data_IF_304785203159
#
_entry.id   IF_304785203159
#
_cell.length_a   1.000
_cell.length_b   1.000
_cell.length_c   1.000
_cell.angle_alpha   90.00
_cell.angle_beta   90.00
_cell.angle_gamma   90.00
#
_symmetry.space_group_name_H-M   'P 1'
#
loop_
_entity.id
_entity.type
_entity.pdbx_description
1 polymer ?
#
# COMPACT_ATOMS: atom_id res chain seq x y z
N UNK A 1 2.98 -21.88 -0.58
CA UNK A 1 4.59 -20.91 -0.58
C UNK A 1 4.26 -20.59 -2.18
N UNK A 2 4.41 -19.54 -2.55
CA UNK A 2 4.23 -19.04 -4.02
C UNK A 2 5.70 -19.27 -4.32
N UNK A 3 5.12 -19.91 -5.57
CA UNK A 3 6.98 -20.10 -6.54
C UNK A 3 6.55 -18.75 -7.12
N UNK A 4 8.19 -18.02 -6.88
CA UNK A 4 8.60 -16.82 -7.59
C UNK A 4 9.20 -16.81 -8.84
N UNK A 5 9.74 -17.83 -9.24
CA UNK A 5 10.57 -18.15 -10.27
C UNK A 5 10.11 -17.53 -11.06
N UNK A 6 11.03 -16.86 -12.32
CA UNK A 6 10.46 -16.17 -13.58
C UNK A 6 9.68 -15.04 -13.71
N UNK A 7 9.71 -14.73 -12.60
CA UNK A 7 8.67 -13.39 -12.14
C UNK A 7 9.42 -12.43 -12.04
N UNK A 8 10.73 -11.78 -11.89
CA UNK A 8 11.45 -11.05 -12.33
C UNK A 8 11.56 -10.80 -13.76
N UNK A 9 11.82 -11.92 -14.55
CA UNK A 9 12.30 -11.67 -16.04
C UNK A 9 11.22 -11.38 -16.75
N UNK A 10 9.69 -12.01 -16.29
CA UNK A 10 8.34 -11.10 -17.10
C UNK A 10 7.77 -10.31 -16.48
N UNK A 11 8.39 -9.50 -15.58
CA UNK A 11 7.90 -8.00 -15.39
C UNK A 11 9.03 -7.49 -16.46
N UNK A 12 10.29 -7.90 -16.08
CA UNK A 12 11.01 -7.37 -17.02
C UNK A 12 11.26 -6.93 -18.92
N UNK A 13 10.39 -8.28 -19.08
CA UNK A 13 9.80 -8.45 -20.56
C UNK A 13 8.98 -7.19 -21.03
N UNK A 14 8.01 -7.24 -20.03
CA UNK A 14 7.10 -6.03 -20.65
C UNK A 14 7.60 -5.09 -20.61
N UNK A 15 8.80 -4.32 -20.38
CA UNK A 15 9.09 -3.34 -20.37
C UNK A 15 10.08 -3.14 -22.26
N UNK A 16 10.19 -4.47 -22.61
CA UNK A 16 10.71 -4.51 -23.74
C UNK A 16 9.41 -4.41 -25.22
N UNK A 17 8.19 -4.39 -24.55
CA UNK A 17 7.33 -4.89 -25.35
C UNK A 17 6.70 -3.35 -26.13
N UNK A 18 6.41 -3.57 -27.07
CA UNK A 18 5.43 -2.20 -27.96
C UNK A 18 3.93 -1.98 -27.39
N UNK A 19 3.45 -2.61 -26.68
CA UNK A 19 2.41 -1.77 -26.13
C UNK A 19 2.39 -1.74 -24.28
N UNK A 20 3.52 -1.78 -24.09
CA UNK A 20 4.12 -1.68 -22.53
C UNK A 20 3.00 -0.14 -21.88
N UNK A 21 2.97 0.74 -22.93
CA UNK A 21 2.38 2.11 -22.46
C UNK A 21 0.43 1.48 -22.24
N UNK A 22 -0.12 0.57 -22.60
CA UNK A 22 -1.59 0.41 -22.39
C UNK A 22 -1.41 -0.10 -20.95
N UNK A 23 -0.99 -0.74 -20.14
CA UNK A 23 -0.41 -1.13 -18.30
C UNK A 23 -0.87 0.00 -17.60
N UNK A 24 -2.22 0.02 -16.94
CA UNK A 24 -1.80 1.28 -15.97
C UNK A 24 -0.98 1.30 -15.16
N UNK A 25 -0.22 2.58 -15.13
CA UNK A 25 0.63 3.05 -13.80
C UNK A 25 2.36 2.69 -14.68
N UNK A 26 1.97 2.35 -15.70
CA UNK A 26 3.62 1.89 -16.48
C UNK A 26 4.03 3.21 -16.90
N UNK A 27 3.56 4.59 -17.12
CA UNK A 27 4.45 5.46 -16.99
C UNK A 27 5.04 6.15 -15.95
N UNK A 28 4.62 5.81 -14.61
CA UNK A 28 5.18 5.61 -13.35
C UNK A 28 6.17 4.82 -13.30
N UNK A 29 6.50 3.27 -13.10
CA UNK A 29 7.45 2.42 -12.56
C UNK A 29 8.23 1.63 -14.15
N UNK A 30 7.75 2.14 -14.97
CA UNK A 30 8.27 1.73 -16.33
C UNK A 30 8.89 0.75 -16.48
N UNK A 31 8.27 -0.19 -15.36
CA UNK A 31 8.65 -1.89 -15.64
C UNK A 31 9.99 -1.85 -14.81
N UNK A 32 10.66 -1.12 -14.26
CA UNK A 32 11.59 -1.24 -13.30
C UNK A 32 11.53 -1.73 -12.62
N UNK A 33 12.75 -2.75 -11.97
CA UNK A 33 12.80 -3.66 -10.55
C UNK A 33 14.11 -3.24 -9.88
N UNK A 34 14.16 -2.63 -8.88
CA UNK A 34 15.18 -3.14 -7.87
C UNK A 34 15.40 -4.19 -7.58
N UNK A 35 17.28 -3.98 -7.42
CA UNK A 35 17.88 -6.03 -7.32
C UNK A 35 17.11 -6.54 -6.00
N UNK A 36 17.30 -7.59 -6.64
CA UNK A 36 16.57 -8.31 -5.04
C UNK A 36 17.64 -8.60 -3.82
N UNK A 37 17.20 -8.25 -2.32
CA UNK A 37 17.53 -8.25 -1.21
C UNK A 37 18.19 -9.99 -0.96
N UNK A 38 19.57 -9.78 -0.28
CA UNK A 38 19.91 -10.94 -0.02
C UNK A 38 19.31 -11.78 1.37
N UNK A 39 19.42 -12.86 1.45
CA UNK A 39 18.89 -13.49 2.57
C UNK A 39 19.59 -12.64 4.08
N UNK A 40 20.61 -12.23 4.31
CA UNK A 40 21.12 -11.08 5.13
C UNK A 40 20.44 -9.70 5.24
N UNK A 41 20.16 -9.53 4.29
CA UNK A 41 19.37 -7.98 4.35
C UNK A 41 18.00 -7.96 4.61
N UNK A 42 17.97 -9.19 4.21
CA UNK A 42 15.95 -9.86 4.49
C UNK A 42 16.25 -9.45 6.00
N UNK A 43 16.76 -10.47 6.50
CA UNK A 43 17.45 -10.67 7.99
C UNK A 43 17.53 -9.94 8.74
N UNK A 44 18.41 -8.56 8.33
CA UNK A 44 18.51 -7.41 8.88
C UNK A 44 17.21 -6.28 9.13
N UNK A 45 16.71 -6.21 8.10
CA UNK A 45 15.10 -5.64 7.89
C UNK A 45 14.32 -6.20 8.64
N UNK A 46 13.95 -7.55 8.76
CA UNK A 46 12.98 -8.11 9.99
C UNK A 46 13.32 -8.06 11.41
N UNK A 47 14.85 -7.71 11.41
CA UNK A 47 15.10 -8.05 12.49
C UNK A 47 15.08 -6.09 12.91
N UNK A 48 15.24 -5.35 12.21
CA UNK A 48 14.77 -3.41 12.36
C UNK A 48 13.46 -3.64 12.93
N UNK A 49 12.50 -4.25 12.26
CA UNK A 49 11.14 -4.25 12.11
C UNK A 49 10.73 -5.09 12.95
N UNK A 50 11.28 -5.69 13.92
CA UNK A 50 10.96 -6.41 14.99
C UNK A 50 10.22 -7.58 14.76
N UNK A 51 9.70 -7.59 13.34
CA UNK A 51 8.46 -8.92 13.27
C UNK A 51 9.04 -9.48 12.01
N UNK A 52 8.91 -10.95 11.93
CA UNK A 52 9.39 -11.78 10.34
C UNK A 52 7.73 -10.81 9.16
N UNK A 53 8.55 -11.26 7.97
CA UNK A 53 7.84 -10.42 6.99
C UNK A 53 6.79 -11.75 6.73
N UNK A 54 5.61 -11.20 6.14
CA UNK A 54 4.31 -12.28 5.86
C UNK A 54 5.61 -13.02 4.58
N UNK A 55 5.47 -14.61 4.33
CA UNK A 55 6.11 -15.76 3.47
C UNK A 55 6.29 -15.23 1.84
N UNK A 56 5.22 -14.46 1.33
CA UNK A 56 5.06 -14.42 0.02
C UNK A 56 5.27 -13.08 -0.28
N UNK A 57 5.71 -12.19 1.09
CA UNK A 57 6.31 -10.77 0.40
C UNK A 57 7.78 -11.36 0.36
N UNK A 58 8.38 -11.37 1.57
CA UNK A 58 9.65 -12.00 2.09
C UNK A 58 9.96 -12.64 0.83
N UNK A 59 9.42 -13.62 0.41
CA UNK A 59 10.14 -14.42 -1.14
C UNK A 59 10.46 -13.24 -2.14
N UNK A 60 9.33 -12.33 -2.26
CA UNK A 60 9.19 -11.81 -3.59
C UNK A 60 10.75 -10.43 -3.51
N UNK A 61 10.69 -9.65 -2.12
CA UNK A 61 12.29 -9.79 -1.82
C UNK A 61 13.56 -10.23 -2.22
N UNK A 62 13.19 -11.49 -1.96
CA UNK A 62 14.82 -12.23 -2.60
C UNK A 62 14.73 -12.82 -3.86
N UNK A 63 13.98 -12.80 -4.33
CA UNK A 63 13.39 -13.49 -6.03
C UNK A 63 12.89 -12.62 -6.61
N UNK A 64 12.67 -11.25 -6.93
CA UNK A 64 11.86 -10.33 -7.49
C UNK A 64 12.76 -9.13 -7.84
N UNK A 65 12.38 -8.93 -6.66
CA UNK A 65 13.00 -7.25 -6.47
C UNK A 65 13.07 -6.47 -4.62
N UNK A 66 13.32 -5.27 -4.83
CA UNK A 66 13.40 -4.98 -3.28
C UNK A 66 11.80 -3.81 -3.58
N UNK A 67 11.23 -4.21 -4.37
CA UNK A 67 10.11 -3.27 -4.91
C UNK A 67 10.36 -2.59 -6.71
N UNK A 68 9.58 -1.90 -7.31
CA UNK A 68 9.44 -1.08 -8.44
C UNK A 68 8.60 -1.45 -8.97
N UNK A 69 8.43 -2.09 -10.19
CA UNK A 69 7.14 -2.54 -11.17
C UNK A 69 6.58 -3.59 -10.21
N UNK A 70 4.93 -3.12 -10.84
CA UNK A 70 3.82 -3.62 -9.98
C UNK A 70 2.39 -3.00 -9.92
N UNK A 71 1.29 -3.40 -9.55
CA UNK A 71 0.07 -2.95 -9.31
C UNK A 71 0.46 -1.44 -8.88
N UNK A 72 -1.19 -0.58 -9.94
CA UNK A 72 -0.80 0.81 -9.81
C UNK A 72 0.40 1.08 -10.24
N UNK A 73 1.02 2.18 -9.32
CA UNK A 73 2.28 2.90 -9.49
C UNK A 73 3.41 2.07 -8.96
N UNK A 74 3.29 1.03 -8.61
CA UNK A 74 4.68 -0.15 -8.41
C UNK A 74 4.05 -0.55 -7.00
N UNK A 75 4.98 -1.25 -6.70
CA UNK A 75 5.18 -1.52 -5.13
C UNK A 75 6.71 -0.81 -4.71
N UNK A 76 6.43 -0.12 -3.01
CA UNK A 76 7.58 1.12 -2.79
C UNK A 76 8.73 0.34 -3.02
N UNK A 77 10.07 0.55 -3.38
CA UNK A 77 10.98 0.25 -3.03
C UNK A 77 11.73 0.19 -1.65
N UNK A 78 12.04 -0.97 -1.03
CA UNK A 78 12.26 -1.12 0.26
C UNK A 78 14.01 -0.71 0.17
N UNK A 79 14.59 0.14 1.25
CA UNK A 79 15.99 0.49 0.70
C UNK A 79 16.70 0.68 2.09
N UNK A 80 18.04 0.60 2.71
CA UNK A 80 18.92 0.56 3.59
C UNK A 80 19.27 2.33 3.70
N UNK A 81 18.98 2.86 4.69
CA UNK A 81 19.01 4.05 4.48
C UNK A 81 20.66 4.20 5.23
N UNK A 82 21.59 5.28 5.32
CA UNK A 82 22.78 5.67 5.82
C UNK A 82 22.67 6.10 7.05
N UNK A 83 21.69 6.56 7.95
CA UNK A 83 21.50 6.68 9.10
C UNK A 83 21.44 4.89 9.92
N UNK A 84 21.50 3.62 9.14
CA UNK A 84 21.63 2.51 9.72
C UNK A 84 20.23 1.85 9.72
N UNK A 85 18.95 2.37 9.68
CA UNK A 85 17.84 1.77 9.40
C UNK A 85 17.38 1.72 7.59
N UNK A 86 15.97 1.07 7.88
CA UNK A 86 15.24 1.02 6.30
C UNK A 86 14.30 1.85 6.57
N UNK A 87 13.87 2.02 4.84
CA UNK A 87 12.63 2.61 4.42
C UNK A 87 11.80 2.62 3.05
N UNK A 88 10.60 2.64 3.06
CA UNK A 88 9.87 1.72 1.71
C UNK A 88 10.15 3.57 1.20
N UNK A 89 10.43 3.52 0.05
CA UNK A 89 10.41 4.92 -1.15
C UNK A 89 9.59 5.07 -1.43
N UNK A 90 8.36 5.91 -1.75
CA UNK A 90 7.25 6.26 -1.61
C UNK A 90 6.33 7.50 -1.24
N UNK A 91 5.52 7.60 -2.30
CA UNK A 91 4.34 8.98 -1.43
C UNK A 91 3.56 8.16 -0.85
N UNK A 92 4.22 7.53 0.43
CA UNK A 92 3.08 7.15 1.55
C UNK A 92 2.76 8.24 2.04
N UNK A 93 1.57 8.10 3.13
CA UNK A 93 1.01 8.74 4.28
C UNK A 93 1.82 8.96 4.91
N UNK A 94 1.76 9.99 6.03
CA UNK A 94 2.90 10.08 7.25
C UNK A 94 3.84 8.43 7.60
N UNK A 95 5.01 8.72 7.79
CA UNK A 95 5.76 7.65 8.06
C UNK A 95 5.24 5.98 9.52
N UNK A 96 4.48 5.42 9.03
CA UNK A 96 4.57 3.81 10.06
C UNK A 96 5.77 3.81 10.85
N UNK A 97 5.89 4.19 11.87
CA UNK A 97 7.39 4.30 12.90
C UNK A 97 7.34 2.75 13.07
N UNK A 98 8.53 2.29 12.88
CA UNK A 98 8.87 0.72 12.62
C UNK A 98 8.52 -0.07 13.59
N UNK A 99 8.30 0.63 15.30
CA UNK A 99 7.30 -0.33 16.54
C UNK A 99 6.20 -0.62 16.00
N UNK A 100 5.27 0.43 15.28
CA UNK A 100 4.30 0.19 14.88
C UNK A 100 4.14 -1.34 14.28
N UNK A 101 4.68 -1.62 13.50
CA UNK A 101 5.00 -2.67 12.71
C UNK A 101 4.41 -3.95 13.48
N UNK A 102 5.17 -4.29 14.69
CA UNK A 102 5.01 -5.01 15.43
C UNK A 102 3.73 -5.11 16.30
N UNK A 103 2.89 -4.25 16.06
CA UNK A 103 1.80 -3.81 16.77
C UNK A 103 0.58 -4.62 15.83
N UNK A 104 -0.46 -5.16 16.72
CA UNK A 104 -1.54 -6.04 16.19
C UNK A 104 -2.65 -5.02 15.23
N UNK A 105 -2.85 -5.65 13.84
CA UNK A 105 -3.43 -4.75 12.89
C UNK A 105 -5.09 -4.37 13.34
N UNK A 106 -5.65 -3.51 13.53
CA UNK A 106 -6.51 -3.46 14.10
C UNK A 106 -7.84 -3.70 13.33
N UNK A 107 -8.09 -3.73 11.80
CA UNK A 107 -8.81 -3.83 11.07
C UNK A 107 -9.87 -2.67 10.37
N UNK A 108 -9.17 -1.90 10.13
CA UNK A 108 -9.62 -0.34 9.69
C UNK A 108 -9.89 0.50 11.28
N UNK A 109 -10.43 1.98 10.89
CA UNK A 109 -10.72 2.69 11.62
C UNK A 109 -12.02 2.30 12.85
N UNK A 110 -11.60 3.12 14.27
CA UNK A 110 -12.71 2.88 14.64
C UNK A 110 -13.85 3.96 14.03
N UNK A 111 -14.81 3.21 13.98
CA UNK A 111 -16.33 3.65 12.95
C UNK A 111 -16.50 4.96 14.25
N UNK A 112 -16.73 4.49 15.44
CA UNK A 112 -16.90 4.94 16.44
C UNK A 112 -16.93 6.57 17.24
N UNK A 113 -15.07 6.42 16.94
CA UNK A 113 -14.23 8.11 16.91
C UNK A 113 -14.89 8.76 16.03
N UNK A 114 -14.78 8.84 14.80
CA UNK A 114 -15.38 9.49 13.52
C UNK A 114 -17.07 9.93 13.57
N UNK A 115 -17.50 9.53 14.03
CA UNK A 115 -19.33 9.36 14.25
C UNK A 115 -19.42 11.24 14.83
N UNK A 116 -18.78 11.11 16.27
CA UNK A 116 -19.35 12.89 16.68
C UNK A 116 -18.73 13.32 15.78
N UNK A 117 -17.58 13.34 15.52
CA UNK A 117 -17.15 14.69 14.24
C UNK A 117 -17.91 14.83 13.22
N UNK A 118 -17.92 13.73 12.23
CA UNK A 118 -18.95 13.50 11.05
C UNK A 118 -20.90 14.31 11.45
N UNK A 119 -21.00 13.89 12.64
CA UNK A 119 -22.76 14.68 13.04
C UNK A 119 -22.65 15.87 13.37
N UNK A 120 -21.02 17.00 13.64
CA UNK A 120 -20.63 18.15 13.47
C UNK A 120 -20.46 18.77 11.96
N UNK A 121 -20.75 18.40 10.87
CA UNK A 121 -20.61 18.86 10.13
C UNK A 121 -20.69 20.24 9.30
N UNK A 122 -20.03 21.29 9.27
CA UNK A 122 -20.44 22.67 9.08
C UNK A 122 -21.12 22.68 7.74
N UNK A 123 -22.20 23.52 7.45
CA UNK A 123 -23.14 23.35 6.41
C UNK A 123 -23.28 24.94 5.81
N UNK A 124 -23.18 25.46 4.76
CA UNK A 124 -23.29 26.78 4.14
C UNK A 124 -24.50 27.64 5.15
N UNK A 125 -25.42 26.53 5.03
CA UNK A 125 -26.96 27.56 5.65
C UNK A 125 -26.77 27.78 7.17
N UNK A 126 -25.78 27.44 7.90
CA UNK A 126 -25.14 27.80 9.30
C UNK A 126 -24.62 29.24 9.12
N UNK A 127 -24.11 29.35 8.23
CA UNK A 127 -23.14 30.85 7.99
C UNK A 127 -23.71 31.80 7.28
N UNK A 128 -23.21 33.30 7.39
CA UNK A 128 -23.56 34.11 6.37
C UNK A 128 -22.79 34.88 6.01
N UNK A 129 -21.57 34.60 6.06
CA UNK A 129 -20.41 34.72 4.74
C UNK A 129 -19.66 33.58 5.07
N UNK A 130 -18.67 33.15 3.03
CA UNK A 130 -18.30 32.68 3.52
C UNK A 130 -16.99 31.75 3.54
N UNK A 131 -16.29 32.94 4.13
CA UNK A 131 -14.92 32.97 4.53
C UNK A 131 -15.14 32.17 6.19
N UNK A 132 -16.38 32.52 6.89
CA UNK A 132 -16.35 31.97 8.22
C UNK A 132 -16.92 30.20 8.22
N UNK A 133 -17.67 30.14 6.83
CA UNK A 133 -18.08 28.84 6.78
C UNK A 133 -16.71 27.65 6.20
N UNK A 134 -15.44 28.43 4.99
CA UNK A 134 -14.74 27.83 5.12
C UNK A 134 -14.07 27.93 5.96
N UNK A 135 -13.67 28.63 6.91
CA UNK A 135 -12.85 28.19 8.36
C UNK A 135 -13.35 27.38 9.07
N UNK A 136 -14.82 27.35 9.43
CA UNK A 136 -15.56 26.54 10.34
C UNK A 136 -15.23 24.34 9.67
N UNK A 137 -15.47 24.93 8.68
CA UNK A 137 -15.14 23.88 8.08
C UNK A 137 -13.50 23.34 7.58
N UNK A 138 -12.74 24.10 7.60
CA UNK A 138 -10.87 23.48 7.35
C UNK A 138 -10.98 23.20 8.96
N UNK A 139 -11.59 23.82 10.36
CA UNK A 139 -11.21 23.15 11.75
C UNK A 139 -11.62 21.95 11.53
N UNK A 140 -13.26 21.79 10.95
CA UNK A 140 -13.78 20.52 11.22
C UNK A 140 -13.04 19.34 10.41
N UNK A 141 -12.26 20.17 9.14
CA UNK A 141 -11.53 18.90 8.23
C UNK A 141 -10.20 18.27 9.47
N UNK A 142 -10.03 19.74 9.74
CA UNK A 142 -8.32 18.80 10.58
C UNK A 142 -8.84 17.76 11.70
N UNK A 143 -9.82 18.39 12.45
CA UNK A 143 -10.14 17.26 13.63
C UNK A 143 -10.74 16.01 13.08
N UNK A 144 -11.27 15.77 11.84
CA UNK A 144 -11.68 14.19 11.34
C UNK A 144 -10.46 14.13 10.61
N UNK A 145 -9.48 14.79 10.28
CA UNK A 145 -8.04 14.00 9.81
C UNK A 145 -7.05 13.57 10.78
N UNK A 146 -7.65 14.19 11.61
CA UNK A 146 -6.67 13.50 13.20
C UNK A 146 -7.24 12.45 13.41
N UNK A 147 -8.56 12.03 13.34
CA UNK A 147 -8.87 10.69 13.75
C UNK A 147 -8.78 9.92 12.66
N UNK A 148 -9.34 10.00 11.37
CA UNK A 148 -9.51 9.48 10.27
C UNK A 148 -8.17 8.58 9.76
N UNK A 149 -7.20 9.13 9.59
CA UNK A 149 -5.50 9.02 9.27
C UNK A 149 -4.41 8.56 10.49
N UNK A 150 -4.92 8.23 11.52
CA UNK A 150 -4.27 8.42 13.22
C UNK A 150 -3.85 6.70 12.50
N UNK A 151 -2.06 7.33 12.60
CA UNK A 151 -1.32 6.29 12.53
C UNK A 151 -1.70 4.91 13.02
N UNK A 152 -2.14 4.77 13.94
CA UNK A 152 -2.65 3.74 14.82
C UNK A 152 -3.37 2.59 13.86
N UNK A 153 -4.55 2.82 13.01
CA UNK A 153 -5.17 2.20 12.50
C UNK A 153 -4.92 1.47 10.88
N UNK A 154 -3.22 1.74 10.72
CA UNK A 154 -2.31 0.85 9.89
C UNK A 154 -1.52 0.44 10.61
N UNK A 155 -1.47 0.35 11.81
CA UNK A 155 -0.03 -0.08 12.95
C UNK A 155 -0.39 -1.61 12.04
N UNK A 156 0.53 -2.67 12.83
CA UNK A 156 1.39 -3.72 12.19
C UNK A 156 0.57 -4.05 10.61
N UNK A 157 1.05 -3.27 9.75
CA UNK A 157 0.96 -2.78 8.28
C UNK A 157 1.93 -2.32 7.49
N UNK A 158 2.14 -2.76 6.45
CA UNK A 158 3.26 -1.41 5.12
C UNK A 158 2.28 -1.20 4.36
N UNK A 159 2.58 0.09 3.96
CA UNK A 159 2.24 0.47 2.84
C UNK A 159 3.13 0.27 1.69
N UNK A 160 2.69 -0.36 0.81
CA UNK A 160 3.27 -0.82 -0.22
C UNK A 160 3.14 -0.33 -1.20
N UNK A 161 2.12 0.57 -1.69
CA UNK A 161 1.62 0.96 -2.97
C UNK A 161 0.90 2.54 -3.19
N UNK A 162 0.98 3.17 -3.54
CA UNK A 162 0.46 4.35 -4.36
C UNK A 162 -0.59 3.90 -5.60
N UNK A 163 -1.80 3.85 -5.31
CA UNK A 163 -3.02 3.89 -6.52
C UNK A 163 -3.61 5.07 -7.37
N UNK A 164 -3.10 5.66 -6.33
CA UNK A 164 -3.80 7.12 -7.23
C UNK A 164 -4.86 7.87 -6.70
N UNK A 165 -5.08 9.15 -6.62
CA UNK A 165 -6.87 10.03 -6.02
C UNK A 165 -6.28 9.81 -4.57
N UNK A 166 -5.30 9.58 -3.87
CA UNK A 166 -5.10 9.19 -2.25
C UNK A 166 -5.32 8.15 -1.81
N UNK A 167 -5.18 6.72 -2.74
CA UNK A 167 -5.40 5.55 -2.16
C UNK A 167 -3.99 4.79 -2.26
N UNK A 168 -4.14 3.80 -1.09
CA UNK A 168 -2.84 3.22 -0.75
C UNK A 168 -3.30 1.91 -0.80
N UNK A 169 -2.26 1.12 -1.18
CA UNK A 169 -2.94 -0.53 -0.50
C UNK A 169 -1.34 -0.66 0.25
N UNK A 170 -1.79 -1.77 1.27
CA UNK A 170 -1.46 -1.81 2.40
C UNK A 170 -1.24 -3.02 2.67
N UNK A 171 -0.12 -3.72 3.29
CA UNK A 171 0.09 -4.88 3.22
C UNK A 171 0.21 -5.43 4.74
N UNK A 172 -0.71 -6.26 5.55
CA UNK A 172 -0.85 -6.88 6.96
C UNK A 172 0.46 -7.68 7.37
N UNK A 173 1.26 -7.41 8.61
CA UNK A 173 2.24 -8.19 8.65
C UNK A 173 2.42 -8.90 9.83
N UNK A 174 1.11 -7.56 10.85
CA UNK A 174 0.88 -8.68 12.36
C UNK A 174 -0.21 -8.28 12.59
N UNK A 175 -0.52 -9.94 13.37
CA UNK A 175 -2.36 -9.57 13.79
C UNK A 175 -3.12 -11.05 13.11
N UNK A 176 -4.21 -11.36 12.72
CA UNK A 176 -5.04 -12.30 12.38
C UNK A 176 -4.97 -12.30 10.96
N UNK A 177 -4.90 -10.93 10.06
CA UNK A 177 -4.97 -10.66 8.63
C UNK A 177 -3.80 -10.50 8.10
N UNK A 178 -2.66 -11.14 8.99
CA UNK A 178 -1.16 -11.36 8.42
C UNK A 178 -1.44 -12.14 6.97
N UNK A 179 -0.17 -10.90 6.00
CA UNK A 179 -0.52 -11.36 4.26
C UNK A 179 -1.35 -10.97 3.81
N UNK A 180 -2.21 -10.20 4.03
CA UNK A 180 -3.66 -9.94 3.60
C UNK A 180 -3.16 -8.70 2.66
N UNK A 181 -3.54 -7.90 1.63
CA UNK A 181 -3.53 -6.97 1.60
C UNK A 181 -4.87 -5.94 1.54
N UNK A 182 -4.50 -4.88 2.11
CA UNK A 182 -5.41 -4.02 2.15
C UNK A 182 -5.57 -2.77 1.39
N UNK A 183 -6.65 -2.10 1.33
CA UNK A 183 -7.18 -1.00 0.60
C UNK A 183 -7.27 -0.10 1.40
N UNK A 184 -6.90 1.41 1.70
CA UNK A 184 -7.07 2.30 2.07
C UNK A 184 -7.86 3.74 0.96
N UNK A 185 -9.04 3.40 1.28
CA UNK A 185 -9.77 4.66 0.59
C UNK A 185 -10.65 5.85 1.37
N UNK A 186 -9.70 5.75 2.29
CA UNK A 186 -10.04 6.83 3.16
C UNK A 186 -10.30 8.66 2.75
N UNK A 187 -9.27 8.89 1.87
CA UNK A 187 -9.65 10.21 0.95
C UNK A 187 -11.38 10.37 0.33
N UNK A 188 -12.04 8.77 -0.11
CA UNK A 188 -13.14 8.69 -0.73
C UNK A 188 -14.16 9.05 -0.07
N UNK A 189 -13.88 8.77 1.98
CA UNK A 189 -15.07 8.80 2.98
C UNK A 189 -15.04 7.39 3.36
N UNK A 190 -14.12 6.65 3.00
CA UNK A 190 -14.23 4.87 2.94
C UNK A 190 -13.78 4.38 3.95
N UNK A 191 -13.84 3.61 4.78
CA UNK A 191 -12.68 2.24 5.68
C UNK A 191 -11.96 1.59 5.08
N UNK A 192 -10.61 1.54 5.74
CA UNK A 192 -9.85 0.53 4.90
C UNK A 192 -10.69 -0.76 5.34
N UNK A 193 -10.41 -1.60 3.93
CA UNK A 193 -10.85 -2.84 3.52
C UNK A 193 -9.84 -3.98 2.98
N UNK A 194 -10.18 -5.01 3.10
CA UNK A 194 -9.52 -6.30 2.29
C UNK A 194 -9.51 -6.64 1.02
N UNK A 195 -8.80 -6.25 0.33
CA UNK A 195 -8.83 -6.32 -1.38
C UNK A 195 -9.31 -8.07 -1.60
N UNK A 196 -10.35 -7.56 -2.23
CA UNK A 196 -10.80 -9.11 -3.36
C UNK A 196 -10.58 -9.12 -4.72
N UNK A 197 -9.65 -10.67 -5.20
CA UNK A 197 -10.21 -10.82 -6.35
C UNK A 197 -11.90 -10.72 -7.04
N UNK A 198 -11.97 -11.12 -8.79
CA UNK A 198 -13.01 -11.04 -9.30
C UNK A 198 -14.11 -12.28 -8.75
N UNK A 199 -13.69 -13.41 -7.79
CA UNK A 199 -14.15 -14.29 -7.37
C UNK A 199 -14.90 -14.22 -6.00
N UNK A 200 -14.72 -12.73 -5.07
CA UNK A 200 -14.53 -12.59 -3.63
C UNK A 200 -14.01 -12.80 -2.97
N UNK A 201 -12.52 -13.64 -3.17
CA UNK A 201 -11.63 -14.49 -2.16
C UNK A 201 -10.37 -13.21 -1.53
N UNK A 202 -10.40 -13.40 -0.83
CA UNK A 202 -9.33 -12.32 -0.19
C UNK A 202 -7.88 -12.40 -0.48
N UNK A 203 -7.56 -11.24 -1.49
CA UNK A 203 -6.26 -11.48 -1.95
C UNK A 203 -4.90 -11.58 -0.72
N UNK A 204 -3.62 -12.44 -0.71
CA UNK A 204 -2.69 -12.15 -0.26
C UNK A 204 -1.71 -11.30 -0.82
N UNK A 205 -0.62 -11.17 -0.56
CA UNK A 205 0.66 -10.35 -1.67
C UNK A 205 0.77 -11.49 -2.80
N UNK A 206 0.49 -12.37 -2.87
CA UNK A 206 1.10 -12.96 -4.13
C UNK A 206 -0.23 -12.71 -4.96
N UNK A 207 -1.19 -13.15 -4.77
CA UNK A 207 -2.23 -12.87 -5.65
C UNK A 207 -2.47 -11.39 -6.09
N UNK A 208 -2.11 -10.81 -4.84
CA UNK A 208 -2.16 -9.08 -5.74
C UNK A 208 -1.13 -8.73 -6.59
N UNK A 209 0.15 -9.02 -6.61
CA UNK A 209 1.30 -9.39 -7.60
C UNK A 209 0.89 -9.58 -8.63
N UNK A 210 0.81 -10.94 -8.63
CA UNK A 210 0.46 -11.94 -9.40
C UNK A 210 -0.50 -11.74 -10.61
N UNK A 211 -1.39 -10.88 -9.80
CA UNK A 211 -2.87 -10.80 -10.42
C UNK A 211 -2.72 -9.76 -11.50
N UNK A 212 -1.79 -8.88 -11.18
CA UNK A 212 -1.91 -7.67 -11.56
C UNK A 212 -0.51 -8.27 -12.80
N UNK A 213 0.75 -8.81 -12.43
CA UNK A 213 1.60 -9.01 -13.56
C UNK A 213 0.84 -10.19 -14.99
N UNK A 214 -0.12 -11.06 -14.56
CA UNK A 214 -1.29 -11.83 -15.51
C UNK A 214 -1.80 -10.69 -16.61
N UNK A 215 -2.89 -9.59 -15.53
CA UNK A 215 -3.38 -8.60 -16.03
C UNK A 215 -2.81 -7.75 -17.33
N UNK A 216 -1.00 -7.45 -16.88
CA UNK A 216 -0.59 -6.49 -17.79
C UNK A 216 0.44 -7.42 -19.36
N UNK A 217 0.45 -9.00 -18.59
CA UNK A 217 0.92 -9.67 -20.15
C UNK A 217 -0.16 -9.85 -20.80
N UNK A 218 -1.67 -10.01 -20.59
CA UNK A 218 -2.59 -9.84 -21.51
C UNK A 218 -2.62 -8.86 -22.06
N UNK A 219 -3.02 -7.68 -21.19
CA UNK A 219 -3.12 -5.61 -21.83
C UNK A 219 -1.94 -5.91 -23.08
N UNK A 220 -0.74 -6.36 -22.74
CA UNK A 220 0.37 -6.65 -24.06
C UNK A 220 0.60 -7.79 -24.94
N UNK A 221 -0.35 -8.61 -24.94
CA UNK A 221 -0.62 -9.70 -25.59
C UNK A 221 0.62 -10.73 -25.32
N UNK A 222 1.01 -10.70 -24.33
CA UNK A 222 2.27 -11.66 -24.04
C UNK A 222 1.62 -13.10 -23.46
N UNK A 223 0.37 -13.05 -23.45
CA UNK A 223 -0.51 -14.59 -22.78
C UNK A 223 0.24 -15.75 -23.43
N UNK A 224 0.68 -16.28 -22.27
CA UNK A 224 1.38 -17.92 -22.95
C UNK A 224 0.21 -18.78 -22.21
#
# INVERSE_FOLDING_TARGET
>A
MTDWTGVRERVLALAAGSSSDKVFGSMGHGFALDAPLTAAEVADLEAWLGVELPEDYRSFLLHVGAGGAGPAYGAFPVRRVDSGGWRWIGDAPEEVEPGMVAELFPGGADPEAAVEILAEQPFMEDFDDLADFEAAFEVWEERLADVQYAPSFTAGALCLCDEGCGLTAWLVVTGSERGRIWRDPRSDGKDLHPVRDASGSLLDFAGWYLGWLTAAEAACGLDQ
#
